data_IF_948242502981
#
_entry.id   IF_948242502981
#
_cell.length_a   1.000
_cell.length_b   1.000
_cell.length_c   1.000
_cell.angle_alpha   90.00
_cell.angle_beta   90.00
_cell.angle_gamma   90.00
#
_symmetry.space_group_name_H-M   'P 1'
#
loop_
_entity.id
_entity.type
_entity.pdbx_description
1 polymer ?
#
# COMPACT_ATOMS: atom_id res chain seq x y z
N UNK A 1 -26.67 18.23 2.62
CA UNK A 1 -25.33 17.32 2.66
C UNK A 1 -25.56 15.94 2.07
N UNK A 2 -24.77 15.77 0.70
CA UNK A 2 -25.23 14.21 -0.19
C UNK A 2 -24.67 13.36 0.53
N UNK A 3 -25.35 11.92 0.80
CA UNK A 3 -24.94 10.82 1.50
C UNK A 3 -24.54 9.74 0.36
N UNK A 4 -23.67 9.22 0.21
CA UNK A 4 -23.62 7.93 -0.79
C UNK A 4 -23.54 6.56 0.46
N UNK A 5 -24.33 5.66 0.28
CA UNK A 5 -23.92 4.00 0.92
C UNK A 5 -22.65 3.21 0.00
N UNK A 6 -22.04 2.26 1.07
CA UNK A 6 -21.41 1.44 -0.05
C UNK A 6 -21.89 -0.07 1.21
N UNK A 7 -21.98 -0.88 -0.21
CA UNK A 7 -22.46 -1.99 -0.09
C UNK A 7 -21.70 -3.11 -0.70
N UNK A 8 -21.07 -3.88 0.46
CA UNK A 8 -19.86 -5.04 -0.04
C UNK A 8 -20.62 -6.54 0.36
N UNK A 9 -20.34 -7.82 -0.52
CA UNK A 9 -20.09 -8.87 0.01
C UNK A 9 -18.98 -9.54 1.12
N UNK A 10 -19.36 -10.09 1.99
CA UNK A 10 -17.72 -10.66 2.40
C UNK A 10 -18.54 -11.57 2.66
N UNK A 11 -17.09 -12.86 3.03
CA UNK A 11 -17.37 -13.77 3.76
C UNK A 11 -17.43 -13.98 5.24
N UNK A 12 -18.60 -14.78 5.74
CA UNK A 12 -19.30 -14.54 7.15
C UNK A 12 -17.90 -14.81 8.02
N UNK A 13 -17.19 -15.90 7.80
CA UNK A 13 -15.80 -15.87 8.97
C UNK A 13 -15.07 -14.66 8.77
N UNK A 14 -14.96 -13.87 7.64
CA UNK A 14 -13.50 -13.33 7.70
C UNK A 14 -14.67 -11.68 8.10
N UNK A 15 -15.48 -11.79 8.12
CA UNK A 15 -16.66 -10.74 8.26
C UNK A 15 -16.54 -10.69 10.54
N UNK A 16 -16.87 -11.99 10.90
CA UNK A 16 -16.57 -11.89 12.37
C UNK A 16 -14.94 -12.20 12.63
N UNK A 17 -14.22 -12.42 11.97
CA UNK A 17 -13.00 -12.21 12.80
C UNK A 17 -12.58 -10.58 12.60
N UNK A 18 -12.83 -9.56 11.39
CA UNK A 18 -12.50 -7.95 11.18
C UNK A 18 -13.55 -7.85 12.69
N UNK A 19 -14.64 -7.57 12.90
CA UNK A 19 -15.81 -7.31 13.94
C UNK A 19 -15.08 -7.87 15.16
N UNK A 20 -14.59 -8.64 15.45
CA UNK A 20 -14.01 -9.00 16.77
C UNK A 20 -12.73 -7.99 17.20
N UNK A 21 -11.91 -7.90 15.86
CA UNK A 21 -10.32 -6.44 16.33
C UNK A 21 -10.80 -4.95 16.42
N UNK A 22 -11.60 -5.38 15.32
CA UNK A 22 -12.29 -3.76 15.42
C UNK A 22 -12.93 -3.16 17.06
N UNK A 23 -13.74 -4.53 17.43
CA UNK A 23 -14.20 -4.05 18.73
C UNK A 23 -13.63 -4.38 19.35
N UNK A 24 -12.08 -4.79 19.67
CA UNK A 24 -10.89 -5.12 20.93
C UNK A 24 -10.44 -3.31 20.73
N UNK A 25 -10.38 -2.70 19.63
CA UNK A 25 -9.69 -1.09 19.03
C UNK A 25 -11.07 -0.28 18.90
N UNK A 26 -12.04 -0.53 19.97
CA UNK A 26 -12.89 -0.01 20.11
C UNK A 26 -14.01 0.86 18.92
N UNK A 27 -13.75 0.22 17.58
CA UNK A 27 -14.40 0.67 16.68
C UNK A 27 -15.72 0.03 15.92
N UNK A 28 -16.27 0.56 15.49
CA UNK A 28 -17.46 0.08 14.58
C UNK A 28 -17.42 -0.30 13.21
N UNK A 29 -17.55 -1.17 12.72
CA UNK A 29 -17.09 -1.38 10.82
C UNK A 29 -17.60 -0.23 10.05
N UNK A 30 -18.36 0.42 10.41
CA UNK A 30 -18.90 1.87 9.91
C UNK A 30 -17.85 3.39 10.14
N UNK A 31 -17.23 3.18 10.71
CA UNK A 31 -16.17 4.05 11.39
C UNK A 31 -14.86 3.46 10.79
N UNK A 32 -14.48 2.19 10.58
CA UNK A 32 -13.37 1.45 10.21
C UNK A 32 -13.55 2.05 8.36
N UNK A 33 -14.43 1.42 7.84
CA UNK A 33 -14.92 2.18 6.70
C UNK A 33 -14.94 3.77 6.26
N UNK A 34 -15.22 4.44 6.99
CA UNK A 34 -14.91 5.68 6.75
C UNK A 34 -13.60 6.02 7.18
N UNK A 35 -12.82 5.36 8.39
CA UNK A 35 -11.35 5.76 8.15
C UNK A 35 -10.92 5.25 7.06
N UNK A 36 -10.91 4.00 6.50
CA UNK A 36 -10.15 3.57 4.88
C UNK A 36 -10.65 4.41 4.18
N UNK A 37 -11.69 5.03 3.75
CA UNK A 37 -11.86 6.05 2.74
C UNK A 37 -10.86 7.53 2.61
N UNK A 38 -10.71 8.17 4.01
CA UNK A 38 -10.28 8.95 4.40
C UNK A 38 -8.77 8.74 3.80
N UNK A 39 -7.89 7.90 4.39
CA UNK A 39 -6.80 7.18 4.35
C UNK A 39 -6.20 7.44 2.48
N UNK A 40 -7.51 7.05 2.25
CA UNK A 40 -7.18 6.57 0.70
C UNK A 40 -7.04 8.01 -0.04
N UNK A 41 -7.85 8.89 0.17
CA UNK A 41 -7.93 10.38 -0.10
C UNK A 41 -6.57 10.89 0.56
N UNK A 42 -6.45 11.27 1.55
CA UNK A 42 -5.30 11.34 2.18
C UNK A 42 -3.59 11.49 1.81
N UNK A 43 -3.80 10.17 1.47
CA UNK A 43 -2.32 9.20 0.65
C UNK A 43 -2.62 9.51 -0.85
N UNK A 44 -3.49 9.40 -1.62
CA UNK A 44 -3.82 9.33 -3.02
C UNK A 44 -3.35 7.58 -3.56
N UNK A 45 -3.44 6.71 -2.21
CA UNK A 45 -3.45 5.51 -3.14
C UNK A 45 -3.89 4.72 -1.67
N UNK A 46 -3.69 3.19 -1.55
CA UNK A 46 -4.00 2.02 -0.76
C UNK A 46 -3.86 2.59 0.44
N UNK A 47 -3.99 2.68 1.80
CA UNK A 47 -3.38 2.76 2.85
C UNK A 47 -2.59 1.90 3.73
N UNK A 48 -2.42 0.70 2.86
CA UNK A 48 -1.52 -0.48 3.01
C UNK A 48 -0.91 -1.22 2.07
N UNK A 49 0.62 -1.00 1.82
CA UNK A 49 1.80 -1.71 0.87
C UNK A 49 0.89 -2.65 0.00
N UNK A 50 0.78 -2.77 -0.77
CA UNK A 50 0.29 -3.25 -2.21
C UNK A 50 1.72 -3.97 -2.87
N UNK A 51 1.93 -4.63 -2.41
CA UNK A 51 3.07 -5.31 -2.40
C UNK A 51 3.68 -6.44 -3.54
N UNK A 52 2.74 -6.45 -4.54
CA UNK A 52 2.71 -7.04 -5.26
C UNK A 52 3.55 -6.34 -6.33
N UNK A 53 5.03 -6.58 -6.96
CA UNK A 53 5.87 -5.78 -7.70
C UNK A 53 5.15 -6.38 -9.05
N UNK A 54 5.48 -5.57 -9.51
CA UNK A 54 4.82 -6.15 -11.48
C UNK A 54 5.97 -7.06 -11.77
N UNK A 55 6.22 -7.87 -12.88
CA UNK A 55 7.09 -8.56 -13.16
C UNK A 55 8.82 -7.80 -13.52
N UNK A 56 8.45 -6.74 -14.27
CA UNK A 56 9.46 -5.87 -14.36
C UNK A 56 10.28 -5.42 -13.16
N UNK A 57 9.06 -4.55 -12.05
CA UNK A 57 9.72 -4.59 -10.79
C UNK A 57 10.36 -6.15 -10.09
N UNK A 58 9.52 -6.57 -9.94
CA UNK A 58 10.14 -8.06 -9.24
C UNK A 58 10.85 -8.88 -9.90
N UNK A 59 11.71 -8.56 -10.99
CA UNK A 59 12.79 -9.25 -12.18
C UNK A 59 14.15 -8.34 -11.38
N UNK A 60 13.82 -6.93 -11.51
CA UNK A 60 15.07 -5.86 -11.00
C UNK A 60 15.30 -6.16 -9.90
N UNK A 61 14.20 -6.23 -8.81
CA UNK A 61 14.68 -6.33 -7.61
C UNK A 61 15.35 -7.31 -7.10
N UNK A 62 15.21 -8.41 -7.92
CA UNK A 62 15.95 -9.62 -7.86
C UNK A 62 17.18 -9.56 -8.36
N UNK A 63 17.25 -8.89 -9.28
CA UNK A 63 18.56 -8.40 -10.21
C UNK A 63 19.48 -7.95 -9.16
N UNK A 64 19.06 -6.96 -8.54
CA UNK A 64 19.61 -5.94 -7.58
C UNK A 64 20.06 -7.06 -6.63
N UNK A 65 19.60 -7.76 -5.62
CA UNK A 65 19.73 -8.25 -5.18
C UNK A 65 21.10 -9.29 -5.01
N UNK A 66 21.41 -9.53 -6.48
CA UNK A 66 22.21 -10.41 -6.63
C UNK A 66 23.70 -9.64 -7.27
N UNK A 67 23.45 -8.64 -7.24
CA UNK A 67 24.40 -7.58 -7.39
C UNK A 67 24.14 -7.24 -9.01
N UNK A 68 23.43 -7.56 -10.05
CA UNK A 68 23.53 -7.54 -11.07
C UNK A 68 23.06 -6.01 -11.58
N UNK A 69 23.04 -5.40 -12.32
CA UNK A 69 22.72 -4.70 -13.10
C UNK A 69 22.63 -3.28 -11.94
N UNK A 70 23.69 -3.35 -10.84
CA UNK A 70 23.74 -1.99 -9.97
C UNK A 70 25.00 -1.53 -10.46
N UNK A 71 24.28 -0.38 -10.03
CA UNK A 71 26.17 0.98 -10.05
C UNK A 71 25.87 1.50 -8.73
N UNK A 72 27.59 1.69 -8.19
CA UNK A 72 27.84 2.37 -6.81
C UNK A 72 28.89 3.84 -7.36
N UNK A 73 28.21 4.60 -6.45
CA UNK A 73 28.97 6.36 -6.95
C UNK A 73 29.60 6.79 -5.19
N UNK A 74 30.67 7.32 -5.79
CA UNK A 74 31.38 7.70 -4.38
C UNK A 74 30.62 9.64 -3.62
N UNK A 75 29.85 9.90 -4.85
CA UNK A 75 29.08 10.86 -4.13
C UNK A 75 27.73 11.18 -4.18
N UNK A 76 27.00 11.37 -3.85
CA UNK A 76 25.19 11.65 -3.80
C UNK A 76 25.90 12.53 -5.63
N UNK A 77 26.24 13.64 -5.19
CA UNK A 77 26.58 14.64 -7.00
C UNK A 77 26.61 13.35 -7.87
N UNK A 78 28.21 13.07 -8.51
CA UNK A 78 28.44 11.95 -8.76
C UNK A 78 27.20 10.88 -9.08
N UNK A 79 25.88 10.51 -8.46
CA UNK A 79 24.95 9.57 -8.54
C UNK A 79 23.63 10.70 -9.48
N UNK A 80 23.54 11.66 -9.29
CA UNK A 80 22.68 12.84 -9.93
C UNK A 80 23.33 13.06 -11.49
N UNK A 81 24.29 13.32 -11.26
CA UNK A 81 25.01 13.31 -12.52
C UNK A 81 24.85 12.59 -13.92
N UNK A 82 24.86 11.29 -13.39
CA UNK A 82 25.01 9.80 -14.11
C UNK A 82 23.48 9.88 -14.81
N UNK A 83 22.66 10.36 -13.88
CA UNK A 83 20.93 10.14 -14.42
C UNK A 83 20.75 11.11 -15.72
N UNK A 84 19.93 10.71 -16.64
CA UNK A 84 19.91 11.21 -18.44
C UNK A 84 19.09 12.15 -17.67
N UNK A 85 19.24 13.42 -18.22
CA UNK A 85 17.98 14.12 -18.36
C UNK A 85 17.08 14.20 -19.61
#
# INVERSE_FOLDING_TARGET
MKTSAVHARIEPQTKKKAEEILRSLGLTPTEAIRIFYKQISLRGGLPFPIAIPNELTASILEKSRRGEDVQEFESLEAMFNSWKK
#
